data_IF_736707676779
#
_entry.id   IF_736707676779
#
_cell.length_a   1.000
_cell.length_b   1.000
_cell.length_c   1.000
_cell.angle_alpha   90.00
_cell.angle_beta   90.00
_cell.angle_gamma   90.00
#
_symmetry.space_group_name_H-M   'P 1'
#
loop_
_entity.id
_entity.type
_entity.pdbx_description
1 polymer ?
#
# COMPACT_ATOMS: atom_id res chain seq x y z
N UNK A 1 8.11 -6.43 23.01
CA UNK A 1 9.67 -6.34 23.15
C UNK A 1 10.00 -6.49 21.45
N UNK A 2 10.86 -6.35 20.99
CA UNK A 2 11.21 -6.31 19.84
C UNK A 2 12.49 -7.67 20.38
N UNK A 3 13.06 -8.66 19.44
CA UNK A 3 14.37 -9.35 20.01
C UNK A 3 15.45 -8.98 20.02
N UNK A 4 16.22 -8.91 21.04
CA UNK A 4 18.08 -8.09 20.79
C UNK A 4 17.84 -8.44 19.38
N UNK A 5 18.69 -7.31 18.80
CA UNK A 5 19.10 -7.08 17.38
C UNK A 5 18.45 -5.56 16.80
N UNK A 6 17.18 -5.41 17.39
CA UNK A 6 16.60 -4.05 16.14
C UNK A 6 16.46 -3.03 17.40
N UNK A 7 16.77 -1.80 16.30
CA UNK A 7 16.65 -0.41 17.06
C UNK A 7 15.59 0.06 16.91
N UNK A 8 14.84 0.61 18.10
CA UNK A 8 13.70 1.06 17.37
C UNK A 8 14.04 2.57 18.80
N UNK A 9 13.19 3.44 18.22
CA UNK A 9 13.47 4.63 18.88
C UNK A 9 11.77 4.82 20.03
N UNK A 10 11.91 4.62 21.24
CA UNK A 10 10.80 4.74 21.87
C UNK A 10 10.11 5.97 21.87
N UNK A 11 10.77 7.25 21.81
CA UNK A 11 10.26 7.85 21.66
C UNK A 11 9.29 8.26 20.71
N UNK A 12 9.74 8.25 19.55
CA UNK A 12 9.47 8.02 17.96
C UNK A 12 8.02 6.94 17.72
N UNK A 13 8.31 5.36 18.56
CA UNK A 13 7.19 5.08 18.62
C UNK A 13 6.21 5.49 19.40
N UNK A 14 6.10 6.14 20.66
CA UNK A 14 5.05 6.25 21.42
C UNK A 14 4.38 7.51 20.56
N UNK A 15 5.25 8.46 19.96
CA UNK A 15 4.34 9.80 19.41
C UNK A 15 3.71 8.66 18.36
N UNK A 16 4.15 8.50 17.50
CA UNK A 16 3.63 7.33 16.26
C UNK A 16 2.24 6.64 16.72
N UNK A 17 2.38 6.18 17.77
CA UNK A 17 1.20 4.85 18.35
C UNK A 17 -0.37 6.53 18.29
N UNK A 18 0.40 7.36 19.28
CA UNK A 18 -0.55 8.81 19.59
C UNK A 18 -1.15 9.49 18.50
N UNK A 19 -0.09 9.65 17.35
CA UNK A 19 -0.47 10.49 16.30
C UNK A 19 -0.59 9.81 15.05
N UNK A 20 -1.41 8.60 15.11
CA UNK A 20 -1.17 7.36 13.76
C UNK A 20 -0.34 7.67 13.24
N UNK A 21 0.66 7.62 13.40
CA UNK A 21 2.21 8.14 12.02
C UNK A 21 2.42 6.91 11.84
N UNK A 22 4.12 7.24 12.06
CA UNK A 22 5.30 6.19 11.21
C UNK A 22 6.75 6.43 12.10
N UNK A 23 7.06 4.76 12.95
CA UNK A 23 8.81 5.12 13.06
C UNK A 23 8.96 4.05 12.41
N UNK A 24 10.72 3.99 13.21
CA UNK A 24 11.51 2.42 12.16
C UNK A 24 11.49 1.84 13.14
N UNK A 25 11.65 0.25 12.90
CA UNK A 25 13.06 -0.62 13.02
C UNK A 25 13.97 -1.11 12.30
N UNK A 26 14.87 -0.94 12.50
CA UNK A 26 16.32 -0.80 12.37
C UNK A 26 16.97 -2.46 12.84
N UNK A 27 17.37 -3.35 12.40
CA UNK A 27 18.06 -4.26 12.40
C UNK A 27 19.70 -4.40 12.59
N UNK A 28 20.15 -3.82 13.30
CA UNK A 28 21.39 -3.71 13.76
C UNK A 28 22.76 -4.65 13.16
N UNK A 29 22.34 -5.83 12.68
CA UNK A 29 23.30 -6.82 11.69
C UNK A 29 23.25 -5.86 10.46
N UNK A 30 22.23 -6.54 10.14
CA UNK A 30 22.12 -5.96 8.43
C UNK A 30 21.60 -4.82 7.89
N UNK A 31 21.81 -3.39 8.95
CA UNK A 31 21.02 -2.39 8.48
C UNK A 31 19.91 -2.51 7.77
N UNK A 32 19.20 -2.86 7.93
CA UNK A 32 17.79 -2.89 6.92
C UNK A 32 16.73 -2.51 7.73
N UNK A 33 15.97 -1.55 7.20
CA UNK A 33 15.15 -1.16 7.97
C UNK A 33 13.73 -1.37 7.65
N UNK A 34 12.44 -1.42 8.15
CA UNK A 34 11.30 -1.55 8.55
C UNK A 34 10.68 -0.19 9.11
N UNK A 35 9.54 0.56 7.94
CA UNK A 35 8.86 1.38 8.48
C UNK A 35 7.40 0.99 8.96
N UNK A 36 6.99 0.94 10.28
CA UNK A 36 6.12 0.55 11.03
C UNK A 36 5.12 1.82 11.24
N UNK A 37 3.86 1.68 10.46
CA UNK A 37 2.84 2.71 10.26
C UNK A 37 1.61 2.20 10.89
N UNK A 38 1.38 3.31 11.81
CA UNK A 38 0.19 3.28 12.89
C UNK A 38 -0.87 3.32 12.28
N UNK A 39 -1.83 2.24 11.82
CA UNK A 39 -3.13 2.47 10.79
C UNK A 39 -3.88 3.11 11.24
N UNK A 40 -4.34 4.25 10.83
CA UNK A 40 -5.29 5.21 10.99
C UNK A 40 -6.75 4.82 11.11
N UNK A 41 -7.46 4.91 11.83
CA UNK A 41 -8.36 4.68 11.91
C UNK A 41 -10.09 5.11 10.99
N UNK A 42 -9.90 4.74 9.88
CA UNK A 42 -10.72 5.48 8.74
C UNK A 42 -11.17 4.12 7.87
N UNK A 43 -12.22 4.28 7.25
CA UNK A 43 -13.21 2.93 6.81
C UNK A 43 -12.17 2.98 5.15
N UNK A 44 -10.88 3.27 4.97
CA UNK A 44 -10.42 2.63 3.53
C UNK A 44 -9.28 1.51 4.37
N UNK A 45 -8.83 1.92 5.56
CA UNK A 45 -8.18 1.25 6.20
C UNK A 45 -8.07 0.23 7.09
N UNK A 46 -9.59 0.20 7.60
CA UNK A 46 -10.24 -0.97 7.88
C UNK A 46 -10.65 -1.47 6.93
N UNK A 47 -10.94 -1.77 6.17
CA UNK A 47 -11.39 -2.35 4.66
C UNK A 47 -9.99 -3.15 4.38
N UNK A 48 -8.90 -2.46 4.33
CA UNK A 48 -7.98 -3.12 3.94
C UNK A 48 -7.23 -4.27 4.53
N UNK A 49 -7.09 -4.15 5.86
CA UNK A 49 -7.29 -5.07 7.35
C UNK A 49 -7.82 -5.92 7.10
N UNK A 50 -9.96 -5.79 6.55
CA UNK A 50 -10.10 -7.12 6.43
C UNK A 50 -10.04 -7.37 5.24
N UNK A 51 -9.26 -7.45 4.10
CA UNK A 51 -9.19 -7.81 3.01
C UNK A 51 -7.73 -8.20 2.45
N UNK A 52 -6.81 -8.09 3.49
CA UNK A 52 -5.54 -8.66 3.67
C UNK A 52 -5.60 -10.11 3.46
N UNK A 53 -4.16 -10.33 2.58
CA UNK A 53 -4.15 -12.04 2.54
C UNK A 53 -2.98 -12.55 2.84
N UNK A 54 -2.86 -14.06 3.66
CA UNK A 54 -1.97 -14.75 4.08
C UNK A 54 -1.08 -15.18 3.03
N UNK A 55 -0.18 -15.45 2.66
CA UNK A 55 1.01 -15.08 2.31
C UNK A 55 2.41 -15.70 3.25
N UNK A 56 3.15 -16.96 2.24
CA UNK A 56 4.50 -17.69 3.30
C UNK A 56 5.42 -17.08 2.46
N UNK A 57 5.98 -16.21 2.82
CA UNK A 57 7.66 -15.80 2.33
C UNK A 57 8.67 -16.16 3.65
N UNK A 58 9.84 -16.92 2.87
CA UNK A 58 10.59 -17.56 3.37
C UNK A 58 10.29 -18.06 4.68
N UNK A 59 9.16 -19.20 4.69
CA UNK A 59 8.84 -20.07 5.52
C UNK A 59 8.92 -18.91 6.94
N UNK A 60 7.73 -17.60 6.55
CA UNK A 60 7.20 -17.05 7.62
C UNK A 60 5.88 -16.68 7.02
N UNK A 61 5.20 -16.73 7.91
CA UNK A 61 3.61 -16.47 7.40
C UNK A 61 3.29 -15.52 7.90
N UNK A 62 2.86 -14.14 6.98
CA UNK A 62 2.64 -12.78 6.67
C UNK A 62 0.90 -12.58 6.55
N UNK A 63 0.49 -11.36 6.56
CA UNK A 63 -0.77 -11.01 6.11
C UNK A 63 0.13 -9.66 5.17
N UNK A 64 -0.33 -9.98 3.75
CA UNK A 64 0.10 -8.77 2.89
C UNK A 64 -1.67 -7.90 2.77
N UNK A 65 -1.32 -6.41 2.13
CA UNK A 65 -1.67 -5.78 1.92
C UNK A 65 -2.63 -6.48 0.14
N UNK A 66 -4.20 -6.29 0.19
CA UNK A 66 -4.98 -6.59 -1.51
C UNK A 66 -4.11 -5.99 -2.71
N UNK A 67 -4.14 -6.89 -4.01
CA UNK A 67 -3.22 -6.17 -5.16
C UNK A 67 -4.43 -4.48 -4.85
N UNK A 68 -5.51 -4.74 -5.00
CA UNK A 68 -6.55 -3.57 -5.31
C UNK A 68 -6.00 -2.52 -4.30
N UNK A 69 -6.03 -3.01 -2.90
CA UNK A 69 -5.39 -1.69 -1.62
C UNK A 69 -4.26 -1.38 -2.22
N UNK A 70 -2.89 -2.17 -2.49
CA UNK A 70 -2.13 -1.40 -2.83
C UNK A 70 -1.58 -0.93 -4.27
N UNK A 71 -2.69 -0.88 -4.80
CA UNK A 71 -3.43 0.41 -6.32
C UNK A 71 -3.42 1.32 -5.55
N UNK A 72 -4.76 1.64 -4.81
CA UNK A 72 -5.68 2.67 -3.78
C UNK A 72 -4.44 3.37 -3.19
N UNK A 73 -3.90 2.69 -2.37
CA UNK A 73 -2.81 2.98 -1.02
C UNK A 73 -1.65 4.31 -2.18
N UNK A 74 -0.93 3.58 -3.31
CA UNK A 74 0.00 4.15 -3.75
C UNK A 74 -0.33 5.88 -4.67
N UNK A 75 -1.30 5.62 -5.06
CA UNK A 75 -2.33 6.71 -5.73
C UNK A 75 -2.46 7.72 -4.29
N UNK A 76 -2.98 7.65 -3.36
CA UNK A 76 -3.15 8.28 -2.16
C UNK A 76 -1.80 8.77 -2.05
N UNK A 77 -0.64 7.99 -1.62
CA UNK A 77 0.53 8.74 -1.43
C UNK A 77 1.30 9.50 -2.70
N UNK A 78 0.69 8.89 -3.99
CA UNK A 78 1.02 10.06 -5.10
C UNK A 78 0.58 11.63 -4.95
N UNK A 79 -1.02 11.46 -5.11
CA UNK A 79 -1.91 12.77 -4.26
C UNK A 79 -1.07 13.50 -3.55
N UNK A 80 -0.99 12.91 -2.63
CA UNK A 80 -0.51 13.67 -0.99
C UNK A 80 1.13 14.43 -1.06
N UNK A 81 1.69 13.54 -2.05
CA UNK A 81 3.27 14.16 -2.16
C UNK A 81 3.95 14.21 -3.65
N UNK A 82 2.86 14.48 -4.77
CA UNK A 82 3.33 14.56 -6.10
C UNK A 82 4.70 13.39 -6.74
N UNK A 83 4.31 12.37 -5.62
CA UNK A 83 5.39 11.57 -6.23
C UNK A 83 5.23 10.44 -7.57
N UNK A 84 5.90 10.91 -8.45
CA UNK A 84 5.86 9.89 -10.07
C UNK A 84 6.07 8.46 -9.59
N UNK A 85 7.08 8.25 -8.30
CA UNK A 85 7.42 7.14 -8.75
C UNK A 85 6.32 5.82 -7.97
N UNK A 86 5.53 6.75 -7.30
CA UNK A 86 3.81 6.12 -6.16
C UNK A 86 3.07 5.75 -7.81
N UNK A 87 3.24 6.69 -8.60
CA UNK A 87 2.12 5.60 -9.78
C UNK A 87 2.76 5.00 -10.68
N UNK A 88 3.73 4.87 -10.96
CA UNK A 88 4.55 4.18 -11.51
C UNK A 88 4.80 2.58 -10.91
N UNK A 89 4.70 2.74 -9.63
CA UNK A 89 4.67 1.32 -8.72
C UNK A 89 3.04 0.95 -8.62
N UNK A 90 2.17 1.75 -8.66
CA UNK A 90 0.73 1.41 -8.93
C UNK A 90 0.47 0.73 -10.38
N UNK A 91 1.09 1.43 -11.14
CA UNK A 91 0.74 1.23 -12.84
C UNK A 91 1.08 -0.36 -12.72
N UNK A 92 2.35 -0.64 -11.87
CA UNK A 92 3.19 -1.61 -12.30
C UNK A 92 1.87 -3.44 -11.65
N UNK A 93 1.48 -2.46 -10.37
CA UNK A 93 0.31 -3.37 -9.87
C UNK A 93 -0.57 -3.98 -10.77
N UNK A 94 -0.96 -2.53 -11.61
CA UNK A 94 -2.16 -3.05 -12.26
C UNK A 94 -2.03 -4.16 -13.40
N UNK A 95 -0.64 -3.84 -13.86
CA UNK A 95 0.19 -4.88 -15.13
C UNK A 95 0.41 -5.97 -14.67
N UNK A 96 0.69 -6.25 -13.09
CA UNK A 96 1.27 -7.73 -12.73
C UNK A 96 -0.11 -8.97 -12.18
N UNK A 97 -1.13 -8.05 -12.13
CA UNK A 97 -1.73 -8.55 -11.76
C UNK A 97 -3.67 -8.50 -12.60
N UNK A 98 -2.94 -8.12 -13.79
CA UNK A 98 -3.88 -7.97 -15.03
C UNK A 98 -5.03 -9.20 -14.99
N UNK A 99 -6.55 -8.86 -14.75
CA UNK A 99 -7.39 -10.03 -14.54
C UNK A 99 -7.31 -10.32 -13.94
N UNK A 100 -6.98 -10.55 -12.54
CA UNK A 100 -6.85 -10.44 -11.29
C UNK A 100 -7.83 -9.88 -9.89
N UNK A 101 -7.52 -8.55 -10.60
CA UNK A 101 -8.15 -7.73 -10.07
C UNK A 101 -9.91 -7.32 -9.80
N UNK A 102 -10.07 -7.15 -8.82
CA UNK A 102 -11.22 -6.13 -8.65
C UNK A 102 -11.39 -4.83 -9.06
N UNK A 103 -11.25 -4.42 -10.43
CA UNK A 103 -11.29 -3.32 -10.70
C UNK A 103 -12.20 -2.09 -10.39
N UNK A 104 -13.69 -3.13 -9.78
CA UNK A 104 -14.77 -2.12 -9.41
C UNK A 104 -14.48 -1.69 -7.61
N UNK A 105 -14.12 -2.57 -7.61
CA UNK A 105 -13.56 -2.27 -5.78
C UNK A 105 -12.46 -0.94 -6.20
N UNK A 106 -11.37 -1.16 -6.92
CA UNK A 106 -10.58 -0.04 -7.42
C UNK A 106 -11.12 1.19 -7.54
N UNK A 107 -11.83 1.41 -8.25
CA UNK A 107 -12.56 2.42 -8.85
C UNK A 107 -13.51 3.11 -7.69
N UNK A 108 -14.16 2.12 -7.23
CA UNK A 108 -14.81 3.17 -5.84
C UNK A 108 -14.11 3.64 -4.68
N UNK A 109 -12.76 3.12 -4.63
CA UNK A 109 -11.99 3.41 -3.63
C UNK A 109 -11.42 4.59 -3.73
N UNK A 110 -10.86 4.26 -5.67
CA UNK A 110 -10.46 5.62 -6.01
C UNK A 110 -11.25 6.72 -5.75
N UNK A 111 -12.12 6.36 -6.21
CA UNK A 111 -13.65 7.78 -6.62
C UNK A 111 -13.71 8.40 -4.62
N UNK A 112 -13.62 7.41 -3.60
CA UNK A 112 -13.71 8.02 -2.36
C UNK A 112 -12.58 8.35 -1.76
N UNK A 113 -11.04 8.17 -2.37
CA UNK A 113 -10.09 9.21 -2.50
C UNK A 113 -9.76 9.80 -3.01
N UNK A 114 -10.88 10.53 -4.55
CA UNK A 114 -10.24 11.58 -4.82
C UNK A 114 -9.54 11.42 -5.67
N UNK A 115 -8.81 10.47 -6.46
CA UNK A 115 -7.79 9.78 -7.19
C UNK A 115 -8.02 9.11 -8.24
N UNK A 116 -9.50 9.21 -8.89
CA UNK A 116 -9.59 9.06 -9.99
C UNK A 116 -9.08 9.25 -11.35
N UNK A 117 -8.42 10.25 -11.35
CA UNK A 117 -7.53 11.20 -12.29
C UNK A 117 -6.54 10.32 -12.67
N UNK A 118 -5.91 10.32 -11.62
CA UNK A 118 -4.75 9.84 -10.71
C UNK A 118 -4.57 8.28 -11.58
N UNK A 119 -5.93 7.94 -10.93
CA UNK A 119 -6.30 6.26 -11.92
C UNK A 119 -6.37 6.22 -12.72
N UNK A 120 -6.71 7.14 -13.43
CA UNK A 120 -7.41 7.21 -15.51
C UNK A 120 -5.92 7.22 -16.02
N UNK A 121 -5.14 8.43 -15.61
CA UNK A 121 -3.82 7.94 -15.95
C UNK A 121 -2.90 7.24 -16.03
N UNK A 122 -3.04 5.94 -15.12
CA UNK A 122 -2.09 4.66 -15.21
C UNK A 122 -3.44 3.26 -15.42
N UNK A 123 -4.77 4.08 -16.15
CA UNK A 123 -4.74 2.85 -16.83
C UNK A 123 -3.94 2.63 -18.02
N UNK A 124 -4.15 0.97 -18.74
CA UNK A 124 -3.77 0.83 -19.80
C UNK A 124 -4.80 1.27 -20.83
N UNK A 125 -4.59 2.02 -22.03
CA UNK A 125 -5.45 2.07 -22.59
C UNK A 125 -6.33 0.89 -23.18
N UNK A 126 -7.44 1.60 -23.21
CA UNK A 126 -8.69 0.16 -23.59
C UNK A 126 -8.27 0.36 -25.41
N UNK A 127 -6.74 -1.08 -25.49
CA UNK A 127 -7.46 -1.50 -27.33
C UNK A 127 -8.67 -1.56 -27.33
N UNK A 128 -9.38 -0.40 -28.52
CA UNK A 128 -10.67 -0.75 -28.59
C UNK A 128 -10.00 -2.06 -29.86
N UNK A 129 -10.85 -3.06 -29.75
CA UNK A 129 -10.83 -4.11 -30.73
C UNK A 129 -11.17 -3.66 -31.76
N UNK A 130 -10.13 -3.83 -32.58
CA UNK A 130 -10.34 -3.33 -33.98
C UNK A 130 -11.83 -4.42 -34.69
N UNK A 131 -13.19 -3.57 -34.99
CA UNK A 131 -13.83 -3.87 -35.49
C UNK A 131 -13.53 -5.06 -36.89
N UNK A 132 -13.66 -6.19 -36.66
CA UNK A 132 -13.87 -7.17 -37.46
C UNK A 132 -14.54 -7.02 -38.92
#
# INVERSE_FOLDING_TARGET
>A
TLKDGFYVSAEEASEALRLRGMFNAIDLESGWKADIIVCPDRDFERNEVARRRPVRLFDVDVFVISPEGSVVSKLRWAAASGSERQLRDAASVLVGCAGELDMDYVRREAEVAGVTDLLARILPERSEGSPR
#
